data_IF_326749924368
#
_entry.id   IF_326749924368
#
_cell.length_a   1.000
_cell.length_b   1.000
_cell.length_c   1.000
_cell.angle_alpha   90.00
_cell.angle_beta   90.00
_cell.angle_gamma   90.00
#
_symmetry.space_group_name_H-M   'P 1'
#
loop_
_entity.id
_entity.type
_entity.pdbx_description
1 polymer ?
#
# COMPACT_ATOMS: atom_id res chain seq x y z
N UNK A 1 -59.29 -61.55 -26.50
CA UNK A 1 -59.25 -60.60 -25.28
C UNK A 1 -57.79 -59.90 -25.23
N UNK A 2 -57.27 -59.53 -25.40
CA UNK A 2 -55.69 -58.52 -25.35
C UNK A 2 -55.32 -57.56 -24.54
N UNK A 3 -55.21 -57.33 -23.87
CA UNK A 3 -54.89 -56.16 -22.52
C UNK A 3 -53.92 -55.46 -22.92
N UNK A 4 -54.72 -54.62 -23.49
CA UNK A 4 -53.42 -53.20 -23.51
C UNK A 4 -53.53 -52.50 -22.33
N UNK A 5 -51.74 -53.08 -21.70
CA UNK A 5 -51.30 -52.60 -20.76
C UNK A 5 -50.23 -51.47 -21.07
N UNK A 6 -50.72 -50.13 -21.14
CA UNK A 6 -49.71 -48.88 -21.55
C UNK A 6 -48.73 -49.11 -20.87
N UNK A 7 -47.32 -49.14 -21.48
CA UNK A 7 -46.16 -49.01 -20.30
C UNK A 7 -46.32 -47.65 -19.28
N UNK A 8 -45.44 -47.80 -18.05
CA UNK A 8 -45.46 -46.76 -17.32
C UNK A 8 -44.55 -45.32 -18.17
N UNK A 9 -45.26 -44.44 -17.55
CA UNK A 9 -44.58 -43.44 -17.96
C UNK A 9 -43.48 -42.84 -17.27
N UNK A 10 -42.22 -42.48 -17.92
CA UNK A 10 -40.95 -42.64 -17.19
C UNK A 10 -40.74 -41.02 -16.36
N UNK A 11 -40.63 -41.07 -15.60
CA UNK A 11 -40.79 -40.10 -14.64
C UNK A 11 -39.68 -39.22 -14.99
N UNK A 12 -39.04 -38.79 -16.48
CA UNK A 12 -37.64 -38.13 -16.85
C UNK A 12 -38.47 -37.03 -17.76
N UNK A 13 -38.97 -36.12 -16.85
CA UNK A 13 -39.31 -34.48 -17.81
C UNK A 13 -39.02 -33.41 -17.92
N UNK A 14 -38.67 -33.08 -18.32
CA UNK A 14 -38.16 -31.38 -18.89
C UNK A 14 -38.03 -30.76 -16.97
N UNK A 15 -39.17 -31.31 -16.75
CA UNK A 15 -38.99 -30.42 -15.03
C UNK A 15 -38.13 -30.80 -14.19
N UNK A 16 -37.82 -32.51 -14.10
CA UNK A 16 -36.89 -32.80 -13.20
C UNK A 16 -35.81 -31.98 -13.59
N UNK A 17 -35.39 -32.28 -15.32
CA UNK A 17 -33.79 -31.41 -15.27
C UNK A 17 -33.23 -29.83 -14.90
N UNK A 18 -34.90 -28.96 -15.52
CA UNK A 18 -34.94 -27.77 -14.49
C UNK A 18 -34.56 -28.02 -13.00
N UNK A 19 -35.91 -28.96 -12.08
CA UNK A 19 -34.99 -29.06 -11.02
C UNK A 19 -33.70 -29.56 -10.45
N UNK A 20 -33.09 -30.61 -11.35
CA UNK A 20 -31.56 -30.50 -10.84
C UNK A 20 -30.69 -29.42 -11.70
N UNK A 21 -30.99 -29.12 -12.74
CA UNK A 21 -30.02 -27.50 -12.64
C UNK A 21 -30.13 -26.30 -12.09
N UNK A 22 -31.46 -26.21 -11.32
CA UNK A 22 -31.66 -25.47 -9.87
C UNK A 22 -30.53 -25.93 -8.68
N UNK A 23 -30.88 -27.23 -8.63
CA UNK A 23 -30.02 -27.48 -7.47
C UNK A 23 -28.32 -27.77 -7.70
N UNK A 24 -27.99 -27.44 -8.79
CA UNK A 24 -26.54 -27.27 -8.81
C UNK A 24 -26.16 -25.92 -8.80
N UNK A 25 -26.87 -25.17 -9.57
CA UNK A 25 -26.75 -22.94 -9.84
C UNK A 25 -26.94 -23.16 -8.29
N UNK A 26 -27.45 -23.58 -7.38
CA UNK A 26 -27.54 -23.47 -5.85
C UNK A 26 -26.76 -23.40 -5.03
N UNK A 27 -25.89 -25.09 -5.71
CA UNK A 27 -24.34 -25.42 -5.58
C UNK A 27 -23.63 -24.38 -5.43
N UNK A 28 -23.37 -24.35 -6.35
CA UNK A 28 -22.41 -22.92 -6.95
C UNK A 28 -22.76 -21.44 -6.37
N UNK A 29 -23.81 -21.24 -6.55
CA UNK A 29 -23.94 -20.08 -5.66
C UNK A 29 -23.44 -20.13 -4.08
N UNK A 30 -23.10 -21.12 -3.51
CA UNK A 30 -22.66 -21.02 -2.29
C UNK A 30 -21.88 -21.34 -2.08
N UNK A 31 -21.35 -22.02 -3.48
CA UNK A 31 -19.75 -21.87 -3.05
C UNK A 31 -19.14 -20.94 -3.56
N UNK A 32 -19.18 -20.20 -4.46
CA UNK A 32 -19.12 -18.61 -5.34
C UNK A 32 -19.10 -17.79 -4.08
N UNK A 33 -20.46 -17.71 -2.92
CA UNK A 33 -20.55 -16.93 -1.62
C UNK A 33 -19.60 -17.07 -1.05
N UNK A 34 -19.35 -18.11 -0.66
CA UNK A 34 -17.93 -18.57 0.37
C UNK A 34 -16.53 -17.86 0.24
N UNK A 35 -16.36 -18.17 -1.27
CA UNK A 35 -14.98 -17.72 -1.94
C UNK A 35 -15.30 -16.04 -2.13
N UNK A 36 -16.66 -15.53 -2.04
CA UNK A 36 -16.52 -13.95 -2.12
C UNK A 36 -15.97 -13.32 -0.75
N UNK A 37 -16.45 -14.18 0.44
CA UNK A 37 -16.19 -13.63 1.83
C UNK A 37 -14.62 -14.05 2.05
N UNK A 38 -14.31 -15.41 1.72
CA UNK A 38 -13.00 -15.47 1.73
C UNK A 38 -11.61 -14.63 1.51
N UNK A 39 -12.25 -14.03 -0.24
CA UNK A 39 -10.95 -13.07 -0.52
C UNK A 39 -11.87 -11.54 -0.09
N UNK A 40 -12.75 -11.53 0.49
CA UNK A 40 -12.85 -10.16 1.10
C UNK A 40 -12.06 -10.19 2.17
N UNK A 41 -12.43 -11.13 2.92
CA UNK A 41 -11.62 -11.48 4.06
C UNK A 41 -9.99 -11.27 3.87
N UNK A 42 -8.96 -12.07 3.44
CA UNK A 42 -8.01 -11.74 2.83
C UNK A 42 -7.54 -10.47 2.24
N UNK A 43 -8.15 -9.45 1.39
CA UNK A 43 -8.45 -8.70 0.68
C UNK A 43 -8.00 -7.40 2.21
N UNK A 44 -8.95 -7.57 3.38
CA UNK A 44 -9.01 -6.74 3.93
C UNK A 44 -7.96 -7.41 4.59
N UNK A 45 -6.71 -8.33 5.49
CA UNK A 45 -5.99 -8.40 6.48
C UNK A 45 -4.61 -7.86 5.40
N UNK A 46 -4.46 -8.10 4.29
CA UNK A 46 -3.97 -7.70 3.30
C UNK A 46 -3.47 -5.92 3.41
N UNK A 47 -4.28 -5.30 3.44
CA UNK A 47 -4.65 -3.71 3.68
C UNK A 47 -4.14 -3.53 4.81
N UNK A 48 -4.71 -4.04 5.66
CA UNK A 48 -4.10 -3.97 7.28
C UNK A 48 -2.31 -4.01 7.47
N UNK A 49 -2.10 -5.36 7.25
CA UNK A 49 -0.84 -5.22 6.32
C UNK A 49 0.03 -4.48 6.08
N UNK A 50 -0.37 -4.01 4.89
CA UNK A 50 0.15 -2.80 4.05
C UNK A 50 0.36 -1.09 4.78
N UNK A 51 -0.22 -1.25 5.44
CA UNK A 51 -0.62 0.04 5.94
C UNK A 51 0.45 0.05 7.49
N UNK A 52 0.47 -1.39 7.98
CA UNK A 52 1.34 -1.63 9.11
C UNK A 52 2.95 -1.44 8.43
N UNK A 53 3.32 -2.13 7.07
CA UNK A 53 4.66 -2.14 6.57
C UNK A 53 4.67 -0.71 5.76
N UNK A 54 4.07 0.04 5.17
CA UNK A 54 4.48 1.25 5.05
C UNK A 54 4.36 2.41 6.15
N UNK A 55 3.97 2.23 7.62
CA UNK A 55 4.23 2.98 8.63
C UNK A 55 5.70 2.48 8.82
N UNK A 56 5.85 1.02 9.51
CA UNK A 56 7.02 0.81 9.40
C UNK A 56 8.50 1.45 8.66
N UNK A 57 8.14 1.31 7.32
CA UNK A 57 9.12 1.84 6.05
C UNK A 57 9.17 3.20 6.28
N UNK A 58 8.11 3.81 6.97
CA UNK A 58 8.33 5.39 7.13
C UNK A 58 9.11 6.33 8.35
N UNK A 59 9.34 5.05 9.46
CA UNK A 59 9.67 5.33 10.94
C UNK A 59 10.73 6.42 10.65
N UNK A 60 11.56 6.09 9.86
CA UNK A 60 12.98 6.78 9.57
C UNK A 60 13.02 7.74 8.78
N UNK A 61 11.81 8.33 8.10
CA UNK A 61 11.70 8.96 7.05
C UNK A 61 11.62 10.39 7.32
N UNK A 62 12.02 11.77 6.73
CA UNK A 62 11.57 13.29 6.57
C UNK A 62 11.70 13.80 6.14
N UNK A 63 10.66 14.45 5.77
CA UNK A 63 10.14 15.80 4.59
C UNK A 63 10.84 16.76 5.09
N UNK A 64 11.47 17.07 3.95
CA UNK A 64 12.06 18.74 3.96
C UNK A 64 11.59 19.52 2.61
N UNK A 65 10.84 20.51 2.72
CA UNK A 65 10.05 21.43 1.83
C UNK A 65 11.14 22.42 1.98
N UNK A 66 10.71 23.31 1.26
CA UNK A 66 11.56 24.68 0.28
C UNK A 66 12.91 24.64 0.32
N UNK A 67 13.30 23.44 0.11
CA UNK A 67 14.82 23.18 -0.06
C UNK A 67 14.93 23.68 -1.75
N UNK A 68 15.85 24.82 -2.28
CA UNK A 68 15.99 25.21 -3.79
C UNK A 68 16.42 23.97 -4.24
N UNK A 69 15.99 24.04 -5.80
CA UNK A 69 16.10 22.89 -6.72
C UNK A 69 17.80 22.66 -7.29
N UNK A 70 18.24 23.84 -7.39
CA UNK A 70 19.59 24.07 -7.44
C UNK A 70 21.02 23.94 -6.41
N UNK A 71 20.91 23.03 -5.40
CA UNK A 71 21.67 22.79 -4.58
C UNK A 71 23.24 22.49 -4.68
N UNK A 72 24.28 22.99 -4.87
CA UNK A 72 25.57 23.10 -5.04
C UNK A 72 26.11 21.75 -4.94
N UNK A 73 25.81 21.45 -5.89
CA UNK A 73 27.22 20.03 -6.42
C UNK A 73 27.10 18.91 -5.20
N UNK A 74 26.57 19.26 -3.98
CA UNK A 74 26.72 18.06 -3.23
C UNK A 74 25.06 17.07 -3.73
N UNK A 75 25.77 15.62 -3.62
CA UNK A 75 24.52 14.68 -2.91
C UNK A 75 23.43 15.16 -2.34
N UNK A 76 22.29 14.62 -2.16
CA UNK A 76 21.17 14.92 -1.56
C UNK A 76 21.31 14.27 0.05
N UNK A 77 21.99 13.22 0.24
CA UNK A 77 22.20 12.95 1.27
C UNK A 77 22.91 14.05 2.45
N UNK A 78 24.17 14.22 1.60
CA UNK A 78 24.97 15.48 2.07
C UNK A 78 24.71 16.44 1.96
N UNK A 79 23.37 17.33 1.24
CA UNK A 79 22.98 18.48 1.10
C UNK A 79 21.65 17.90 2.76
N UNK A 80 20.90 17.01 2.90
CA UNK A 80 20.76 16.97 4.18
C UNK A 80 21.34 16.97 5.15
N UNK A 81 22.09 16.50 5.63
CA UNK A 81 22.78 16.25 6.63
C UNK A 81 23.68 17.52 6.87
N UNK A 82 24.09 18.34 5.74
CA UNK A 82 24.54 20.16 6.04
C UNK A 82 23.06 20.78 6.70
N UNK A 83 22.10 20.50 6.50
CA UNK A 83 20.89 21.16 6.54
C UNK A 83 20.17 21.28 7.90
N UNK A 84 20.37 20.10 8.04
CA UNK A 84 20.33 19.12 9.88
C UNK A 84 21.27 19.87 10.73
N UNK A 85 22.42 20.05 10.56
CA UNK A 85 23.45 20.03 11.23
C UNK A 85 23.88 21.94 11.37
N UNK A 86 23.18 22.44 10.24
CA UNK A 86 23.47 23.94 10.28
C UNK A 86 22.40 24.44 11.24
N UNK A 87 21.35 24.18 10.80
CA UNK A 87 20.10 24.69 11.33
C UNK A 87 19.85 24.23 12.95
N UNK A 88 20.00 23.18 13.24
CA UNK A 88 19.62 22.46 15.00
C UNK A 88 20.72 22.08 15.33
N UNK A 89 22.10 22.31 15.07
CA UNK A 89 22.98 22.19 16.11
C UNK A 89 23.32 23.79 16.92
N UNK A 90 22.80 24.48 17.20
CA UNK A 90 22.75 25.23 18.13
C UNK A 90 21.70 25.16 19.46
N UNK A 91 20.69 24.13 18.93
CA UNK A 91 19.91 23.71 19.87
C UNK A 91 20.10 22.53 21.00
N UNK A 92 21.17 22.05 21.00
CA UNK A 92 21.73 21.01 21.80
C UNK A 92 21.87 19.60 20.85
N UNK A 93 21.70 19.73 19.58
CA UNK A 93 21.57 18.48 18.96
C UNK A 93 22.77 17.95 18.59
N UNK A 94 23.16 17.07 20.07
CA UNK A 94 24.16 16.33 19.81
C UNK A 94 24.80 14.91 19.28
N UNK A 95 24.99 15.19 18.05
CA UNK A 95 25.20 13.79 16.83
C UNK A 95 25.17 14.74 15.71
N UNK A 96 26.36 13.83 14.92
CA UNK A 96 25.79 14.01 13.64
C UNK A 96 25.11 13.07 12.87
N UNK A 97 24.07 13.92 12.48
CA UNK A 97 23.03 13.10 11.67
C UNK A 97 23.11 12.29 10.00
N UNK A 98 23.10 11.13 10.55
CA UNK A 98 23.85 10.21 9.26
C UNK A 98 22.28 9.89 7.97
N UNK A 99 22.39 10.12 6.88
CA UNK A 99 21.55 10.12 5.75
C UNK A 99 21.84 9.10 5.17
N UNK A 100 20.86 7.57 5.19
CA UNK A 100 21.07 6.88 4.41
C UNK A 100 20.94 7.24 2.81
N UNK A 101 19.82 7.91 2.30
CA UNK A 101 19.60 8.03 1.32
C UNK A 101 18.24 9.17 1.05
N UNK A 102 18.52 10.07 -0.03
CA UNK A 102 17.35 11.70 0.10
C UNK A 102 17.54 11.68 -1.44
N UNK A 103 16.05 11.82 -1.95
CA UNK A 103 15.54 12.25 -3.21
C UNK A 103 14.23 13.23 -3.57
N UNK A 104 14.43 13.97 -4.33
CA UNK A 104 13.17 14.86 -4.34
C UNK A 104 11.94 14.30 -4.85
N UNK A 105 10.83 15.15 -4.57
CA UNK A 105 9.68 14.25 -4.80
C UNK A 105 8.27 15.03 -5.47
N UNK A 106 8.44 15.19 -6.53
CA UNK A 106 8.44 13.97 -7.10
C UNK A 106 9.93 13.51 -8.04
N UNK A 107 10.06 12.62 -8.36
CA UNK A 107 11.57 12.75 -9.23
C UNK A 107 11.72 13.66 -10.51
N UNK A 108 10.52 13.79 -11.05
CA UNK A 108 10.85 14.56 -12.32
C UNK A 108 10.73 15.89 -12.21
N UNK A 109 11.63 16.88 -12.42
CA UNK A 109 11.79 18.34 -12.72
C UNK A 109 10.15 18.73 -12.66
N UNK A 110 9.31 19.61 -11.92
CA UNK A 110 8.78 20.64 -12.35
C UNK A 110 8.53 21.56 -13.57
N UNK A 111 7.88 21.95 -13.82
CA UNK A 111 8.48 22.72 -15.17
C UNK A 111 9.49 24.18 -14.67
N UNK A 112 9.70 24.57 -15.58
CA UNK A 112 10.67 26.21 -15.17
C UNK A 112 9.54 27.46 -14.70
N UNK A 113 10.23 27.76 -13.21
CA UNK A 113 8.69 28.17 -12.21
C UNK A 113 7.63 27.41 -11.88
N UNK A 114 8.13 26.23 -11.31
CA UNK A 114 7.40 25.44 -10.72
C UNK A 114 7.82 25.83 -8.82
N UNK A 115 6.74 25.03 -8.29
CA UNK A 115 7.09 25.08 -6.87
C UNK A 115 8.55 24.39 -6.65
N UNK A 116 8.82 24.50 -5.53
CA UNK A 116 10.08 23.57 -4.86
C UNK A 116 9.36 22.75 -4.49
N UNK A 117 10.29 21.33 -4.89
CA UNK A 117 9.89 19.91 -4.71
C UNK A 117 10.52 19.35 -3.22
N UNK A 118 9.39 18.78 -2.51
CA UNK A 118 10.09 18.37 -1.19
C UNK A 118 10.94 17.28 -1.14
N UNK A 119 11.91 17.11 -0.39
CA UNK A 119 13.08 16.18 -0.51
C UNK A 119 12.45 15.03 0.79
N UNK A 120 12.86 14.15 0.28
CA UNK A 120 12.01 12.55 1.24
C UNK A 120 13.54 12.46 1.71
N UNK A 121 14.10 11.77 2.38
CA UNK A 121 15.11 11.38 3.19
C UNK A 121 15.09 10.34 4.78
N UNK A 122 15.20 9.05 4.12
CA UNK A 122 15.94 8.39 5.46
C UNK A 122 16.84 8.47 6.08
N UNK A 123 16.81 8.69 7.91
CA UNK A 123 17.87 9.16 8.39
C UNK A 123 18.14 7.66 8.69
N UNK A 124 19.38 7.06 9.11
CA UNK A 124 19.78 5.98 9.67
C UNK A 124 19.16 5.25 10.71
N UNK A 125 19.41 6.46 11.80
CA UNK A 125 18.85 5.99 13.08
C UNK A 125 17.78 6.32 13.71
N UNK A 126 16.14 5.93 14.04
CA UNK A 126 15.39 6.19 14.63
C UNK A 126 14.91 7.82 15.36
N UNK A 127 16.17 6.83 16.53
CA UNK A 127 16.61 8.02 17.55
C UNK A 127 17.14 10.09 17.22
N UNK A 128 17.94 9.62 16.23
CA UNK A 128 18.06 10.88 15.28
C UNK A 128 17.09 11.76 14.69
N UNK A 129 16.24 10.93 14.26
CA UNK A 129 15.23 11.27 13.64
C UNK A 129 14.56 11.96 14.66
N UNK A 130 14.14 11.19 15.58
CA UNK A 130 13.09 12.03 16.70
C UNK A 130 13.59 13.09 17.10
N UNK A 131 15.15 12.90 16.97
CA UNK A 131 15.57 14.72 18.12
C UNK A 131 15.52 15.20 16.52
N UNK A 132 15.68 15.61 15.73
CA UNK A 132 15.66 15.93 14.98
C UNK A 132 14.21 16.73 14.50
N UNK A 133 13.22 16.03 14.18
CA UNK A 133 12.25 16.67 14.63
C UNK A 133 11.59 16.97 15.42
N UNK A 134 12.30 16.91 17.22
CA UNK A 134 11.86 17.34 17.72
C UNK A 134 12.57 18.89 17.95
N UNK A 135 13.99 19.50 17.38
CA UNK A 135 14.69 20.64 17.42
C UNK A 135 13.72 21.40 16.09
N UNK A 136 13.02 20.73 14.94
CA UNK A 136 12.52 21.75 13.73
C UNK A 136 11.17 22.40 14.24
#
# INVERSE_FOLDING_TARGET
MSDWCAPPLQPGGRAQEAEDSIATLKTEMAVLQCQVKELTCTSHVLEVRLKDYEGCSWLNNVKIMEVPERAGGLTMDLLVEELIQKNLQPQGCAKFVSVEWAYRVPGTSLKPGGSQRTILACIFNYRDREVTLQAA
#
